data_IF_897391366300
#
_entry.id   IF_897391366300
#
_cell.length_a   1.000
_cell.length_b   1.000
_cell.length_c   1.000
_cell.angle_alpha   90.00
_cell.angle_beta   90.00
_cell.angle_gamma   90.00
#
_symmetry.space_group_name_H-M   'P 1'
#
loop_
_entity.id
_entity.type
_entity.pdbx_description
1 polymer ?
#
# COMPACT_ATOMS: atom_id res chain seq x y z
N UNK A 1 7.17 -7.85 -4.30
CA UNK A 1 7.43 -8.63 -3.20
C UNK A 1 9.10 -8.58 -3.60
N UNK A 2 9.72 -8.61 -4.40
CA UNK A 2 10.87 -8.77 -4.79
C UNK A 2 11.52 -6.99 -4.53
N UNK A 3 10.82 -6.43 -5.08
CA UNK A 3 11.56 -4.57 -4.48
C UNK A 3 11.88 -4.49 -3.29
N UNK A 4 10.61 -4.80 -2.18
CA UNK A 4 10.64 -4.54 -0.94
C UNK A 4 11.38 -5.48 -0.46
N UNK A 5 11.98 -6.93 -0.61
CA UNK A 5 12.82 -7.96 -0.15
C UNK A 5 14.69 -7.48 -0.44
N UNK A 6 14.65 -6.84 -1.84
CA UNK A 6 15.84 -6.45 -2.29
C UNK A 6 15.91 -4.55 -1.73
N UNK A 7 14.78 -3.96 -1.02
CA UNK A 7 15.46 -3.08 -0.88
C UNK A 7 15.54 -1.78 -1.91
N UNK A 8 14.44 -2.19 -2.79
CA UNK A 8 14.42 -1.25 -4.47
C UNK A 8 13.99 -0.29 -4.36
N UNK A 9 13.84 0.25 -5.39
CA UNK A 9 12.34 1.22 -5.85
C UNK A 9 11.97 2.41 -4.61
N UNK A 10 10.51 2.18 -4.16
CA UNK A 10 9.89 2.80 -3.42
C UNK A 10 10.55 2.40 -2.25
N UNK A 11 11.16 1.24 -2.09
CA UNK A 11 12.18 0.43 -0.59
C UNK A 11 13.43 0.97 -0.34
N UNK A 12 14.11 1.84 -1.40
CA UNK A 12 15.43 2.06 -1.11
C UNK A 12 15.84 2.92 0.13
N UNK A 13 15.00 3.48 0.65
CA UNK A 13 15.33 4.34 2.36
C UNK A 13 14.74 3.71 3.59
N UNK A 14 14.39 2.20 3.33
CA UNK A 14 14.20 1.93 4.17
C UNK A 14 15.50 0.88 5.38
N UNK A 15 15.78 0.95 6.24
CA UNK A 15 16.74 0.40 7.11
C UNK A 15 16.61 -1.20 7.07
N UNK A 16 15.19 -1.51 7.15
CA UNK A 16 14.41 -2.79 7.38
C UNK A 16 13.78 -2.79 7.02
N UNK A 17 13.11 -3.89 6.49
CA UNK A 17 11.87 -4.26 5.73
C UNK A 17 10.99 -5.44 6.04
N UNK A 18 9.97 -5.86 7.29
CA UNK A 18 9.41 -6.58 7.44
C UNK A 18 7.72 -6.34 6.70
N UNK A 19 8.11 -7.17 5.42
CA UNK A 19 6.44 -7.48 4.87
C UNK A 19 5.62 -8.19 5.63
N UNK A 20 4.25 -7.67 5.94
CA UNK A 20 2.90 -7.81 6.92
C UNK A 20 2.40 -8.76 5.54
N UNK A 21 1.72 -7.91 4.71
CA UNK A 21 0.82 -8.75 3.85
C UNK A 21 0.73 -8.61 2.30
N UNK A 22 0.44 -8.88 1.39
CA UNK A 22 -0.24 -8.13 0.12
C UNK A 22 -1.67 -8.25 -0.08
N UNK A 23 -2.41 -7.02 -0.12
CA UNK A 23 -3.81 -7.01 -0.45
C UNK A 23 -4.15 -6.79 -2.53
N UNK A 24 -4.64 -8.24 -2.11
CA UNK A 24 -5.43 -7.82 -4.24
C UNK A 24 -6.41 -6.95 -4.24
N UNK A 25 -6.50 -6.09 -5.31
CA UNK A 25 -7.92 -5.60 -5.55
C UNK A 25 -8.68 -6.48 -5.84
N UNK A 26 -8.52 -7.91 -5.95
CA UNK A 26 -9.37 -9.02 -6.38
C UNK A 26 -10.30 -8.94 -7.13
N UNK A 27 -10.78 -7.53 -8.20
CA UNK A 27 -11.91 -6.98 -8.86
C UNK A 27 -12.75 -5.71 -8.49
N UNK A 28 -12.46 -5.83 -7.50
CA UNK A 28 -13.07 -4.81 -6.69
C UNK A 28 -12.89 -3.26 -7.03
N UNK A 29 -13.73 -2.26 -7.14
CA UNK A 29 -13.26 -0.96 -7.54
C UNK A 29 -13.04 -0.39 -6.34
N UNK A 30 -11.98 -0.77 -6.16
CA UNK A 30 -10.74 0.17 -5.53
C UNK A 30 -11.49 0.15 -3.52
N UNK A 31 -12.35 -0.42 -3.11
CA UNK A 31 -12.44 -0.73 -1.55
C UNK A 31 -12.26 -1.12 -0.33
N UNK A 32 -12.30 -2.58 -1.43
CA UNK A 32 -11.57 -3.78 -0.86
C UNK A 32 -10.33 -3.72 -0.05
N UNK A 33 -10.24 -3.35 1.06
CA UNK A 33 -9.07 -3.87 1.90
C UNK A 33 -8.43 -2.56 2.69
N UNK A 34 -9.60 -1.45 2.86
CA UNK A 34 -9.64 -0.08 3.76
C UNK A 34 -9.75 -1.08 5.59
N UNK A 35 -10.96 -1.39 5.61
CA UNK A 35 -10.99 -2.33 7.12
C UNK A 35 -9.97 -3.49 7.36
N UNK A 36 -9.47 -3.57 6.38
CA UNK A 36 -8.34 -5.10 6.88
C UNK A 36 -7.36 -4.17 6.79
N UNK A 37 -6.70 -3.59 6.29
CA UNK A 37 -5.95 -2.28 6.26
C UNK A 37 -5.99 -1.94 8.11
N UNK A 38 -6.95 -1.03 8.31
CA UNK A 38 -7.18 -0.97 9.73
C UNK A 38 -7.00 -1.90 11.05
N UNK A 39 -7.28 -3.07 10.79
CA UNK A 39 -7.34 -4.00 11.54
C UNK A 39 -5.81 -4.12 11.79
N UNK A 40 -4.59 -4.40 10.38
CA UNK A 40 -3.18 -4.32 10.27
C UNK A 40 -2.69 -3.22 10.77
N UNK A 41 -2.98 -2.00 10.72
CA UNK A 41 -2.56 -1.21 11.42
C UNK A 41 -2.93 -0.97 13.27
N UNK A 42 -3.76 -1.38 13.55
CA UNK A 42 -4.53 -1.66 14.99
C UNK A 42 -3.76 -2.95 15.39
N UNK A 43 -3.87 -3.96 14.93
CA UNK A 43 -3.57 -5.23 15.86
C UNK A 43 -2.36 -5.73 15.56
N UNK A 44 -1.17 -5.27 14.26
CA UNK A 44 0.27 -5.74 14.02
C UNK A 44 0.90 -4.29 13.41
N UNK A 45 0.77 -3.38 13.81
CA UNK A 45 1.19 -2.07 13.93
C UNK A 45 1.91 -1.74 12.36
N UNK A 46 1.20 -2.27 11.55
CA UNK A 46 1.49 -1.41 10.28
C UNK A 46 1.79 0.11 10.35
N UNK A 47 3.04 0.32 10.22
CA UNK A 47 3.21 1.24 9.64
C UNK A 47 3.15 2.34 8.57
N UNK A 48 3.59 1.37 7.55
CA UNK A 48 3.47 1.80 5.97
C UNK A 48 2.59 1.35 5.13
N UNK A 49 1.90 1.58 4.16
CA UNK A 49 1.02 0.82 3.04
C UNK A 49 1.80 1.53 1.76
N UNK A 50 2.15 0.24 1.07
CA UNK A 50 2.32 0.85 -0.48
C UNK A 50 1.54 0.25 -1.25
N UNK A 51 1.25 1.10 -1.78
CA UNK A 51 -0.18 1.01 -3.17
C UNK A 51 0.65 -0.01 -4.57
N UNK A 52 0.25 -0.52 -4.87
CA UNK A 52 0.51 -1.05 -6.36
C UNK A 52 1.24 -0.39 -7.25
N UNK A 53 2.00 -0.06 -8.39
CA UNK A 53 2.27 0.52 -8.81
C UNK A 53 1.19 1.01 -10.07
N UNK A 54 0.44 0.07 -10.80
CA UNK A 54 -0.99 0.17 -11.30
C UNK A 54 -1.90 0.91 -11.15
N UNK A 55 -2.10 1.21 -9.46
CA UNK A 55 -3.40 2.46 -9.17
C UNK A 55 -3.09 3.53 -9.80
N UNK A 56 -1.85 4.04 -10.01
CA UNK A 56 -1.17 5.09 -10.12
C UNK A 56 -0.30 5.37 -11.81
N UNK A 57 0.22 4.70 -11.99
CA UNK A 57 1.08 4.48 -13.31
C UNK A 57 0.03 4.35 -14.62
N UNK A 58 -0.57 3.08 -14.33
CA UNK A 58 -1.22 2.41 -15.56
C UNK A 58 -2.75 2.83 -15.91
N UNK A 59 -3.07 2.87 -17.25
CA UNK A 59 -4.56 3.27 -17.46
C UNK A 59 -5.48 2.00 -18.11
N UNK A 60 -6.58 2.73 -17.35
CA UNK A 60 -7.10 3.88 -16.87
C UNK A 60 -6.68 3.69 -14.94
N UNK A 61 -6.36 4.44 -14.46
CA UNK A 61 -5.99 4.60 -13.11
C UNK A 61 -6.72 4.35 -12.14
N UNK A 62 -6.42 3.66 -11.04
CA UNK A 62 -7.40 3.51 -10.33
C UNK A 62 -7.93 5.30 -9.54
N UNK A 63 -9.55 5.44 -9.75
CA UNK A 63 -9.85 6.39 -9.11
C UNK A 63 -10.14 6.51 -7.80
N UNK A 64 -9.77 5.51 -7.07
CA UNK A 64 -10.00 5.59 -5.54
C UNK A 64 -8.54 5.53 -4.96
N UNK A 65 -7.48 5.85 -5.83
CA UNK A 65 -5.94 5.74 -5.00
C UNK A 65 -6.19 6.58 -4.07
N UNK A 66 -6.69 7.91 -4.34
CA UNK A 66 -6.33 9.01 -3.23
C UNK A 66 -7.05 9.51 -1.94
N UNK A 67 -8.60 8.97 -2.14
CA UNK A 67 -9.49 9.17 -1.45
C UNK A 67 -9.10 7.56 -0.54
N UNK A 68 -8.72 6.43 -0.74
CA UNK A 68 -8.37 5.64 0.02
C UNK A 68 -6.42 6.04 1.05
N UNK A 69 -5.56 7.17 -0.12
CA UNK A 69 -4.69 7.34 0.94
C UNK A 69 -5.20 8.01 2.09
N UNK A 70 -5.57 8.66 1.93
CA UNK A 70 -6.05 10.09 2.83
C UNK A 70 -6.70 9.49 4.05
N UNK A 71 -7.73 8.13 3.77
CA UNK A 71 -8.11 7.56 5.11
C UNK A 71 -7.70 6.27 5.71
N UNK A 72 -6.42 5.77 4.84
CA UNK A 72 -5.20 4.82 5.60
C UNK A 72 -4.58 6.23 6.75
N UNK A 73 -4.11 7.19 6.15
CA UNK A 73 -3.01 7.91 6.89
C UNK A 73 -3.71 8.62 8.22
N UNK A 74 -4.82 8.72 8.06
CA UNK A 74 -6.12 9.26 8.83
C UNK A 74 -6.01 7.96 9.98
N UNK A 75 -6.24 6.41 9.48
CA UNK A 75 -5.61 5.13 10.62
C UNK A 75 -4.42 5.36 11.34
N UNK A 76 -3.57 6.39 10.65
CA UNK A 76 -1.84 6.15 11.35
C UNK A 76 -1.34 5.42 10.75
N UNK A 77 -1.24 5.10 9.83
CA UNK A 77 0.23 4.27 8.62
C UNK A 77 0.34 5.59 7.31
N UNK A 78 1.57 5.78 7.27
CA UNK A 78 2.13 6.52 5.91
C UNK A 78 1.79 5.71 4.83
N UNK A 79 1.31 6.66 3.49
CA UNK A 79 1.05 5.44 2.07
C UNK A 79 1.98 5.93 1.19
N UNK A 80 2.99 5.32 0.35
CA UNK A 80 3.46 5.88 -0.21
C UNK A 80 2.65 5.05 -1.77
N UNK A 81 2.72 5.89 -2.58
CA UNK A 81 2.25 5.46 -4.06
C UNK A 81 3.21 4.80 -5.02
N UNK A 82 2.93 3.64 -5.29
CA UNK A 82 3.93 2.35 -5.90
C UNK A 82 4.69 1.32 -5.09
N UNK A 83 5.10 0.54 -5.85
CA UNK A 83 5.69 -0.46 -4.88
C UNK A 83 6.92 -0.97 -5.53
N UNK A 84 6.91 -0.61 -7.40
CA UNK A 84 8.51 -0.90 -8.31
C UNK A 84 7.90 -0.28 -8.99
N UNK A 85 8.91 0.63 -10.32
CA UNK A 85 8.79 0.92 -11.51
C UNK A 85 9.39 0.27 -12.71
#
# INVERSE_FOLDING_TARGET
MTAALNKKDTFKDYEDVELVTMITCGGCPGRLGLNQIKQLIEKHGVEVVHFATCMSALKPKCRYAEEMKEEIEKMGAKVVMGSHF
#
